data_IF_101278175956
#
_entry.id   IF_101278175956
#
_cell.length_a   1.000
_cell.length_b   1.000
_cell.length_c   1.000
_cell.angle_alpha   90.00
_cell.angle_beta   90.00
_cell.angle_gamma   90.00
#
_symmetry.space_group_name_H-M   'P 1'
#
loop_
_entity.id
_entity.type
_entity.pdbx_description
1 polymer ?
#
# COMPACT_ATOMS: atom_id res chain seq x y z
N UNK A 1 -14.16 -4.49 -21.58
CA UNK A 1 -14.63 -3.48 -20.99
C UNK A 1 -14.18 -2.21 -22.29
N UNK A 2 -14.74 -1.04 -22.12
CA UNK A 2 -13.78 -0.46 -23.15
C UNK A 2 -13.53 0.81 -22.30
N UNK A 3 -12.63 1.38 -22.78
CA UNK A 3 -11.53 2.21 -22.13
C UNK A 3 -11.51 3.70 -22.91
N UNK A 4 -11.97 5.02 -22.57
CA UNK A 4 -11.64 6.03 -23.18
C UNK A 4 -11.13 7.24 -22.35
N UNK A 5 -9.74 7.73 -22.81
CA UNK A 5 -9.45 8.96 -21.84
C UNK A 5 -9.37 10.07 -22.76
N UNK A 6 -9.75 11.05 -21.94
CA UNK A 6 -9.97 12.64 -22.55
C UNK A 6 -8.66 13.26 -23.48
N UNK A 7 -8.86 13.68 -24.45
CA UNK A 7 -7.61 14.98 -25.03
C UNK A 7 -6.77 15.47 -23.66
N UNK A 8 -7.95 16.21 -23.12
CA UNK A 8 -7.02 17.00 -22.08
C UNK A 8 -5.84 16.10 -20.22
N UNK A 9 -6.69 14.63 -20.70
CA UNK A 9 -6.15 13.54 -19.64
C UNK A 9 -6.79 13.67 -18.57
N UNK A 10 -7.47 14.41 -18.25
CA UNK A 10 -8.44 14.53 -16.88
C UNK A 10 -9.25 13.86 -16.51
N UNK A 11 -9.47 12.83 -17.47
CA UNK A 11 -10.89 12.12 -17.45
C UNK A 11 -10.82 10.90 -18.10
N UNK A 12 -10.98 9.75 -17.49
CA UNK A 12 -11.38 8.34 -17.81
C UNK A 12 -12.45 7.83 -18.13
N UNK A 13 -12.92 7.37 -19.11
CA UNK A 13 -14.29 6.86 -19.16
C UNK A 13 -14.39 5.19 -19.26
N UNK A 14 -14.76 4.62 -17.97
CA UNK A 14 -14.78 2.82 -18.24
C UNK A 14 -16.35 2.64 -18.68
N UNK A 15 -16.55 1.64 -19.91
CA UNK A 15 -17.62 0.95 -19.54
C UNK A 15 -17.41 -0.33 -19.65
N UNK A 16 -18.69 -0.91 -18.89
CA UNK A 16 -18.80 -2.76 -18.66
C UNK A 16 -19.30 -3.19 -19.73
N UNK A 17 -19.28 -4.58 -19.51
CA UNK A 17 -20.24 -5.54 -20.49
C UNK A 17 -21.60 -5.19 -20.17
N UNK A 18 -22.02 -5.22 -18.94
CA UNK A 18 -23.73 -5.26 -18.32
C UNK A 18 -24.10 -3.70 -18.36
N UNK A 19 -23.01 -2.94 -19.46
CA UNK A 19 -23.66 -1.23 -19.45
C UNK A 19 -23.55 -0.10 -18.38
N UNK A 20 -22.87 -0.90 -17.59
CA UNK A 20 -22.38 0.37 -16.38
C UNK A 20 -21.56 1.25 -16.77
N UNK A 21 -21.37 2.70 -16.63
CA UNK A 21 -20.24 3.49 -16.77
C UNK A 21 -19.71 4.41 -15.68
N UNK A 22 -18.77 4.05 -15.99
CA UNK A 22 -17.92 4.78 -14.87
C UNK A 22 -17.08 6.00 -15.29
N UNK A 23 -17.01 7.09 -14.82
CA UNK A 23 -16.43 8.39 -15.03
C UNK A 23 -15.53 8.53 -14.03
N UNK A 24 -14.12 8.92 -14.04
CA UNK A 24 -12.85 9.39 -13.54
C UNK A 24 -12.48 10.32 -13.27
N UNK A 25 -11.94 11.07 -12.85
CA UNK A 25 -11.38 12.53 -12.71
C UNK A 25 -12.57 13.86 -13.10
N UNK A 26 -12.04 14.15 -13.51
CA UNK A 26 -12.68 15.93 -14.18
C UNK A 26 -14.63 15.47 -15.27
N UNK A 27 -15.02 16.10 -14.23
CA UNK A 27 -16.75 15.51 -15.25
C UNK A 27 -16.75 17.01 -15.93
N UNK A 28 -17.69 16.66 -16.36
CA UNK A 28 -18.00 18.01 -18.04
C UNK A 28 -19.06 18.04 -18.20
N UNK A 29 -20.16 16.83 -17.27
CA UNK A 29 -21.39 17.38 -17.60
C UNK A 29 -22.12 16.87 -16.55
N UNK A 30 -23.36 17.63 -15.79
CA UNK A 30 -23.66 16.56 -14.34
C UNK A 30 -24.61 18.22 -13.51
N UNK A 31 -24.86 17.30 -12.46
CA UNK A 31 -24.84 18.73 -11.26
C UNK A 31 -23.92 19.66 -11.24
N UNK A 32 -24.02 20.81 -11.28
CA UNK A 32 -22.99 21.93 -11.12
C UNK A 32 -22.09 21.84 -10.11
N UNK A 33 -22.71 21.54 -8.47
CA UNK A 33 -21.77 21.08 -7.41
C UNK A 33 -20.96 19.43 -7.61
N UNK A 34 -21.82 18.96 -8.19
CA UNK A 34 -20.30 17.83 -8.85
C UNK A 34 -19.39 18.18 -9.72
N UNK A 35 -19.74 18.83 -10.48
CA UNK A 35 -18.86 19.04 -12.17
C UNK A 35 -17.62 19.90 -11.59
N UNK A 36 -18.32 21.38 -10.64
CA UNK A 36 -17.28 21.87 -10.14
C UNK A 36 -16.59 20.95 -9.05
N UNK A 37 -17.07 19.64 -7.93
CA UNK A 37 -16.23 19.85 -7.30
C UNK A 37 -15.00 18.72 -7.58
N UNK A 38 -15.76 18.22 -9.20
CA UNK A 38 -14.78 16.98 -9.75
C UNK A 38 -13.17 17.72 -10.12
N UNK A 39 -12.95 18.65 -9.57
CA UNK A 39 -11.45 19.15 -10.19
C UNK A 39 -10.92 18.21 -8.55
N UNK A 40 -11.10 17.77 -7.71
CA UNK A 40 -10.37 17.64 -6.27
C UNK A 40 -10.63 15.59 -6.49
N UNK A 41 -11.22 15.31 -7.41
CA UNK A 41 -10.75 14.03 -8.02
C UNK A 41 -10.00 13.21 -8.70
N UNK A 42 -8.99 14.26 -8.79
CA UNK A 42 -7.44 14.35 -9.71
C UNK A 42 -6.14 14.44 -9.01
N UNK A 43 -5.72 13.12 -8.67
CA UNK A 43 -4.36 13.43 -7.73
C UNK A 43 -3.34 13.88 -8.78
N UNK A 44 -2.69 15.21 -8.69
CA UNK A 44 -1.73 15.88 -9.39
C UNK A 44 -0.38 16.21 -8.56
N UNK A 45 0.59 16.70 -9.36
CA UNK A 45 1.92 16.67 -8.88
C UNK A 45 1.34 18.66 -8.45
N UNK A 46 1.76 18.96 -6.47
CA UNK A 46 1.70 20.25 -6.49
C UNK A 46 2.61 21.55 -7.27
N UNK A 47 3.27 20.80 -7.23
CA UNK A 47 4.51 21.80 -7.75
C UNK A 47 4.24 22.32 -9.58
N UNK A 48 3.91 20.92 -10.26
CA UNK A 48 3.47 21.89 -11.86
C UNK A 48 1.91 22.32 -11.80
N UNK A 49 1.28 22.96 -10.72
CA UNK A 49 0.15 23.63 -10.74
C UNK A 49 -0.72 23.00 -11.34
N UNK A 50 -1.74 23.96 -12.22
CA UNK A 50 -3.08 22.59 -13.17
C UNK A 50 -2.44 22.19 -13.97
N UNK A 51 -1.18 22.25 -14.35
CA UNK A 51 -0.50 21.82 -15.30
C UNK A 51 0.20 20.55 -15.21
N UNK A 52 0.35 20.25 -13.76
CA UNK A 52 1.21 19.35 -13.05
C UNK A 52 0.66 17.68 -13.69
N UNK A 53 1.70 16.67 -13.59
CA UNK A 53 1.37 15.45 -13.97
C UNK A 53 0.45 14.95 -13.23
N UNK A 54 -0.74 14.19 -14.00
CA UNK A 54 -1.54 13.47 -12.96
C UNK A 54 -0.91 12.04 -12.77
N UNK A 55 -1.49 11.84 -11.57
CA UNK A 55 -0.90 10.15 -10.76
C UNK A 55 -2.22 9.19 -10.84
N UNK A 56 -3.36 9.95 -10.34
CA UNK A 56 -4.92 9.02 -10.37
C UNK A 56 -5.88 9.86 -10.73
N UNK A 57 -6.95 9.23 -11.07
CA UNK A 57 -8.30 9.89 -11.59
C UNK A 57 -9.22 8.99 -10.28
N UNK A 58 -9.88 9.73 -9.18
CA UNK A 58 -10.87 9.34 -8.32
C UNK A 58 -12.40 9.19 -9.22
N UNK A 59 -12.99 8.35 -8.49
CA UNK A 59 -14.04 8.00 -9.31
C UNK A 59 -14.96 8.88 -9.26
N UNK A 60 -15.94 9.62 -9.85
CA UNK A 60 -16.56 11.12 -10.16
C UNK A 60 -17.91 10.39 -9.75
N UNK A 61 -18.24 9.97 -11.22
CA UNK A 61 -19.89 9.32 -11.51
C UNK A 61 -19.83 7.73 -11.79
N UNK A 62 -20.59 7.15 -11.53
CA UNK A 62 -21.47 5.98 -11.48
C UNK A 62 -22.84 6.10 -12.58
N UNK A 63 -22.95 5.63 -13.68
CA UNK A 63 -24.04 5.47 -14.21
C UNK A 63 -24.63 3.67 -14.49
N UNK A 64 -26.05 3.61 -14.04
CA UNK A 64 -25.93 2.18 -14.86
C UNK A 64 -26.96 2.24 -16.19
N UNK A 65 -27.19 0.78 -16.81
CA UNK A 65 -27.66 1.36 -17.65
C UNK A 65 -29.49 1.88 -18.42
N UNK A 66 -29.74 2.12 -17.00
CA UNK A 66 -30.92 3.05 -17.23
C UNK A 66 -30.49 4.29 -16.89
N UNK A 67 -29.76 4.62 -16.76
CA UNK A 67 -29.33 6.31 -16.49
C UNK A 67 -29.41 6.83 -15.58
N UNK A 68 -29.98 6.11 -14.12
CA UNK A 68 -29.29 6.28 -13.06
C UNK A 68 -27.99 6.71 -12.36
N UNK A 69 -27.98 7.56 -11.45
CA UNK A 69 -26.26 8.07 -11.29
C UNK A 69 -26.45 8.14 -10.34
N UNK A 70 -24.57 7.64 -9.55
CA UNK A 70 -24.41 7.84 -8.24
C UNK A 70 -22.99 8.82 -8.46
N UNK A 71 -22.99 10.05 -7.51
CA UNK A 71 -21.96 10.81 -7.74
C UNK A 71 -21.23 11.04 -6.64
N UNK A 72 -19.73 11.35 -6.98
CA UNK A 72 -18.98 11.11 -5.43
C UNK A 72 -18.12 12.43 -5.93
N UNK A 73 -17.79 13.34 -4.78
CA UNK A 73 -16.83 14.14 -4.19
C UNK A 73 -15.76 13.93 -3.02
N UNK A 74 -14.90 14.91 -3.56
CA UNK A 74 -13.14 14.88 -2.66
C UNK A 74 -12.94 15.87 -2.29
N UNK A 75 -12.87 15.73 -1.23
CA UNK A 75 -11.47 16.78 -0.59
C UNK A 75 -10.19 16.31 -0.92
N UNK A 76 -8.93 17.30 -1.18
CA UNK A 76 -7.79 17.42 -0.88
C UNK A 76 -7.15 17.62 0.48
N UNK A 77 -6.20 17.48 0.84
CA UNK A 77 -5.46 17.14 2.17
C UNK A 77 -3.70 16.64 1.65
N UNK A 78 -2.89 17.74 1.73
CA UNK A 78 -1.46 17.29 1.29
C UNK A 78 -0.78 16.31 0.34
N UNK A 79 -1.95 16.48 -0.87
CA UNK A 79 -1.48 15.71 -1.92
C UNK A 79 -2.52 14.65 -2.43
N UNK A 80 -2.91 13.88 -0.73
CA UNK A 80 -4.05 12.89 -1.27
C UNK A 80 -5.52 13.23 -1.10
N UNK A 81 -6.54 12.56 -1.88
CA UNK A 81 -7.73 12.39 -2.03
C UNK A 81 -8.64 11.72 -1.08
N UNK A 82 -9.84 12.20 -0.93
CA UNK A 82 -10.42 11.82 0.39
C UNK A 82 -12.09 11.97 0.01
N UNK A 83 -12.56 10.99 -0.02
CA UNK A 83 -14.08 10.69 -0.76
C UNK A 83 -14.88 11.74 0.59
N UNK A 84 -15.82 12.92 -0.07
CA UNK A 84 -16.42 13.32 0.64
C UNK A 84 -17.80 13.10 1.26
N UNK A 85 -18.20 13.11 0.05
CA UNK A 85 -19.74 12.78 -0.44
C UNK A 85 -20.32 11.75 -1.41
N UNK A 86 -21.05 10.80 -1.23
CA UNK A 86 -21.77 9.41 -2.43
C UNK A 86 -23.32 10.56 -2.35
N UNK A 87 -23.65 10.89 -3.72
CA UNK A 87 -24.98 11.34 -4.32
C UNK A 87 -25.89 10.59 -4.86
N UNK A 88 -26.52 9.77 -4.73
CA UNK A 88 -27.32 8.71 -5.33
C UNK A 88 -29.02 8.89 -5.18
N UNK A 89 -30.03 7.95 -5.68
CA UNK A 89 -31.58 8.31 -5.94
C UNK A 89 -31.33 9.78 -6.66
N UNK A 90 -31.53 9.71 -7.75
CA UNK A 90 -31.54 10.75 -8.98
C UNK A 90 -33.18 11.41 -8.59
N UNK A 91 -33.04 12.64 -8.99
CA UNK A 91 -34.92 13.64 -8.37
C UNK A 91 -35.25 12.84 -9.52
N UNK A 92 -36.85 12.92 -9.26
CA UNK A 92 -37.81 12.79 -10.34
C UNK A 92 -37.98 13.11 -11.91
N UNK A 93 -37.46 14.69 -11.65
CA UNK A 93 -37.42 15.87 -12.64
C UNK A 93 -36.39 14.97 -13.32
N UNK A 94 -35.11 14.32 -13.26
CA UNK A 94 -34.34 13.39 -14.36
C UNK A 94 -34.93 11.98 -14.59
N UNK A 95 -35.99 11.94 -14.31
CA UNK A 95 -36.21 10.14 -14.56
C UNK A 95 -37.18 9.96 -16.48
N UNK A 96 -37.90 11.77 -17.11
CA UNK A 96 -37.57 11.59 -18.24
C UNK A 96 -36.53 11.54 -19.41
N UNK A 97 -36.63 10.91 -20.57
CA UNK A 97 -36.11 11.03 -21.90
C UNK A 97 -35.27 9.95 -21.99
N UNK A 98 -34.25 10.05 -22.49
CA UNK A 98 -33.19 8.66 -23.29
C UNK A 98 -32.29 8.77 -22.03
N UNK A 99 -31.14 7.78 -22.14
CA UNK A 99 -30.60 6.96 -20.95
C UNK A 99 -29.46 8.48 -21.22
N UNK A 100 -29.13 9.14 -21.98
CA UNK A 100 -27.93 10.00 -22.37
C UNK A 100 -28.68 11.72 -21.28
N UNK A 101 -29.73 11.74 -21.52
CA UNK A 101 -30.31 12.87 -20.78
C UNK A 101 -30.46 12.79 -19.45
N UNK A 102 -30.80 11.77 -18.89
CA UNK A 102 -30.84 11.25 -17.34
C UNK A 102 -29.23 10.94 -16.99
N UNK A 103 -28.58 11.01 -17.61
CA UNK A 103 -27.13 10.74 -17.50
C UNK A 103 -26.17 12.40 -17.39
N UNK A 104 -26.85 13.16 -17.98
CA UNK A 104 -26.64 14.47 -18.00
C UNK A 104 -27.02 15.52 -17.13
N UNK A 105 -28.39 14.98 -16.07
CA UNK A 105 -29.21 15.70 -15.18
C UNK A 105 -28.20 16.25 -15.00
N UNK A 106 -28.73 18.01 -14.27
CA UNK A 106 -28.24 19.16 -14.33
C UNK A 106 -28.66 19.05 -13.11
N UNK A 107 -30.03 19.04 -12.28
CA UNK A 107 -30.38 19.14 -11.18
C UNK A 107 -29.51 19.27 -9.77
N UNK A 108 -29.66 20.17 -9.33
CA UNK A 108 -28.60 20.18 -7.60
C UNK A 108 -28.38 18.92 -7.10
N UNK A 109 -27.22 18.80 -6.27
CA UNK A 109 -26.94 17.52 -5.47
C UNK A 109 -27.93 17.56 -4.21
N UNK A 110 -28.34 18.77 -3.99
CA UNK A 110 -29.23 18.41 -2.38
C UNK A 110 -30.92 18.19 -2.93
N UNK A 111 -31.08 18.04 -4.46
CA UNK A 111 -32.07 17.29 -4.80
C UNK A 111 -31.95 15.52 -5.09
N UNK A 112 -30.87 15.35 -4.86
CA UNK A 112 -31.05 13.72 -4.77
C UNK A 112 -31.27 13.16 -3.20
N UNK A 113 -31.90 12.01 -3.80
CA UNK A 113 -32.81 11.61 -2.30
C UNK A 113 -31.84 10.85 -1.27
N UNK A 114 -30.77 10.79 -1.50
CA UNK A 114 -29.78 9.98 -0.57
C UNK A 114 -28.24 10.60 -1.04
N UNK A 115 -27.18 10.55 0.55
CA UNK A 115 -26.57 11.09 0.61
C UNK A 115 -25.48 10.54 1.70
N UNK A 116 -24.73 10.09 1.09
CA UNK A 116 -23.52 9.49 2.34
C UNK A 116 -22.44 10.33 2.40
N UNK A 117 -22.22 11.18 3.42
CA UNK A 117 -21.26 12.05 3.70
C UNK A 117 -19.79 11.29 4.39
N UNK A 118 -18.48 12.08 4.43
CA UNK A 118 -17.73 11.09 4.95
C UNK A 118 -17.02 12.39 5.54
N UNK A 119 -16.86 12.20 7.24
CA UNK A 119 -16.38 13.05 7.91
C UNK A 119 -14.91 12.32 8.31
N UNK A 120 -13.69 13.23 8.26
CA UNK A 120 -12.60 13.03 9.02
C UNK A 120 -12.08 13.37 10.11
N UNK A 121 -11.22 13.08 10.64
CA UNK A 121 -10.41 13.52 11.48
C UNK A 121 -8.76 13.89 11.56
N UNK A 122 -7.77 14.23 11.83
CA UNK A 122 -6.81 14.19 11.44
C UNK A 122 -6.12 12.85 12.58
N UNK A 123 -4.79 12.48 11.83
CA UNK A 123 -4.31 11.14 12.28
C UNK A 123 -2.98 11.55 13.04
N UNK A 124 -2.70 10.88 14.53
CA UNK A 124 -1.47 11.08 14.51
C UNK A 124 -0.14 10.43 14.28
N UNK A 125 -0.26 9.52 13.10
CA UNK A 125 0.65 9.18 12.75
C UNK A 125 0.53 9.21 11.21
N UNK A 126 1.20 10.46 10.71
CA UNK A 126 1.00 10.56 9.40
C UNK A 126 2.04 9.85 8.85
N UNK A 127 1.39 9.35 7.61
CA UNK A 127 2.66 8.68 6.93
C UNK A 127 2.64 9.43 5.45
N UNK A 128 3.68 9.26 4.63
CA UNK A 128 4.01 9.60 3.22
C UNK A 128 4.72 8.64 2.34
N UNK A 129 3.77 8.80 0.90
CA UNK A 129 4.36 8.12 -0.11
C UNK A 129 5.00 9.22 -1.37
N UNK A 130 5.86 8.35 -2.28
CA UNK A 130 6.50 8.89 -2.92
C UNK A 130 6.25 7.94 -4.29
N UNK A 131 5.55 7.00 -4.24
CA UNK A 131 4.90 6.35 -5.24
C UNK A 131 4.64 7.32 -7.04
N UNK A 132 4.16 8.41 -6.16
CA UNK A 132 3.47 9.37 -7.46
C UNK A 132 5.04 10.16 -8.30
N UNK A 133 6.30 9.47 -7.77
CA UNK A 133 7.28 10.83 -7.94
C UNK A 133 7.48 11.53 -7.14
N UNK A 134 6.28 12.26 -6.24
CA UNK A 134 6.19 13.71 -5.50
C UNK A 134 5.70 13.06 -4.04
N UNK A 135 5.92 13.79 -3.21
CA UNK A 135 5.20 13.71 -1.62
C UNK A 135 3.96 13.50 -1.77
N UNK A 136 3.27 13.05 -0.91
CA UNK A 136 1.76 12.72 -0.64
C UNK A 136 1.78 12.36 1.10
N UNK A 137 0.95 12.76 1.59
CA UNK A 137 0.55 12.26 3.14
C UNK A 137 -0.62 12.03 3.32
N UNK A 138 -0.58 11.40 3.80
CA UNK A 138 -1.92 10.80 4.63
C UNK A 138 -2.24 11.42 5.78
N UNK A 139 -2.95 12.33 5.89
CA UNK A 139 -2.88 13.10 7.39
C UNK A 139 -4.55 12.89 7.71
N UNK A 140 -5.23 12.38 7.53
CA UNK A 140 -6.65 12.26 7.54
C UNK A 140 -7.38 10.98 7.84
N UNK A 141 -8.19 10.71 8.74
CA UNK A 141 -8.93 8.88 9.03
C UNK A 141 -10.10 9.30 9.10
N UNK A 142 -10.90 8.45 8.33
CA UNK A 142 -12.37 8.52 8.60
C UNK A 142 -12.61 8.22 9.90
N UNK A 143 -13.19 9.45 10.78
CA UNK A 143 -14.35 9.29 11.85
C UNK A 143 -15.77 8.62 12.07
N UNK A 144 -16.12 8.95 10.89
CA UNK A 144 -17.71 8.93 10.46
C UNK A 144 -18.45 8.72 9.03
N UNK A 145 -19.00 8.09 9.04
CA UNK A 145 -19.99 7.68 7.65
C UNK A 145 -21.91 8.31 8.46
N UNK A 146 -22.18 9.28 7.51
CA UNK A 146 -23.74 10.08 8.05
C UNK A 146 -24.27 9.39 6.74
N UNK A 147 -25.31 8.22 6.69
CA UNK A 147 -26.43 8.45 5.72
C UNK A 147 -27.36 9.12 5.90
N UNK A 148 -28.23 10.60 5.04
CA UNK A 148 -28.98 10.83 5.22
C UNK A 148 -30.27 10.26 4.00
N UNK A 149 -31.54 10.47 4.32
CA UNK A 149 -32.69 10.01 2.78
C UNK A 149 -33.34 10.92 2.85
N UNK A 150 -34.65 11.60 1.77
CA UNK A 150 -35.90 12.05 1.65
C UNK A 150 -36.41 10.84 2.03
N UNK A 151 -37.75 11.67 3.02
CA UNK A 151 -38.85 10.55 2.73
C UNK A 151 -39.93 11.05 1.73
N UNK A 152 -40.82 10.56 1.79
CA UNK A 152 -42.01 10.59 0.50
C UNK A 152 -42.69 11.73 0.26
N UNK A 153 -42.43 12.52 1.24
CA UNK A 153 -42.44 14.45 1.60
C UNK A 153 -41.66 15.30 0.20
N UNK A 154 -40.24 14.41 0.06
CA UNK A 154 -39.35 15.04 -0.58
C UNK A 154 -38.62 16.38 -0.19
N UNK A 155 -38.99 16.64 1.34
CA UNK A 155 -38.86 18.18 1.42
C UNK A 155 -37.06 18.39 1.53
N UNK A 156 -37.04 17.36 3.23
CA UNK A 156 -35.19 17.20 2.93
C UNK A 156 -35.13 16.14 3.67
N UNK A 157 -33.52 15.74 3.37
CA UNK A 157 -32.95 14.43 3.50
C UNK A 157 -32.80 14.57 5.16
N UNK A 158 -33.29 13.27 5.90
CA UNK A 158 -33.07 13.32 7.23
C UNK A 158 -32.13 11.73 7.66
N UNK A 159 -31.54 12.00 8.46
CA UNK A 159 -30.56 10.65 9.39
C UNK A 159 -31.54 9.60 9.22
N UNK A 160 -30.74 8.33 8.57
CA UNK A 160 -31.25 6.82 8.22
C UNK A 160 -30.24 6.56 9.62
N UNK A 161 -29.01 6.60 9.25
CA UNK A 161 -27.92 5.60 10.23
C UNK A 161 -26.68 6.74 10.12
N UNK A 162 -26.22 5.91 10.61
CA UNK A 162 -24.68 7.03 11.36
C UNK A 162 -23.56 5.67 11.79
N UNK A 163 -21.98 5.85 11.02
CA UNK A 163 -21.11 4.39 11.34
C UNK A 163 -20.37 5.59 12.28
N UNK A 164 -19.82 5.09 13.37
CA UNK A 164 -18.55 5.84 14.48
C UNK A 164 -17.83 4.87 13.86
N UNK A 165 -16.71 5.33 13.96
CA UNK A 165 -15.30 4.70 13.60
C UNK A 165 -14.82 4.89 14.84
N UNK A 166 -14.07 3.81 15.48
CA UNK A 166 -13.16 3.86 16.84
C UNK A 166 -11.21 3.28 16.31
N UNK A 167 -10.38 4.25 16.51
CA UNK A 167 -9.32 3.98 15.96
C UNK A 167 -8.39 4.00 17.62
N UNK A 168 -7.80 2.58 17.73
CA UNK A 168 -6.61 2.75 18.70
C UNK A 168 -4.78 3.24 18.00
N UNK A 169 -3.95 3.68 19.23
CA UNK A 169 -2.47 3.58 18.65
C UNK A 169 -2.38 2.18 18.72
N UNK A 170 -1.51 1.57 17.87
CA UNK A 170 -0.63 0.79 17.99
C UNK A 170 0.64 0.85 18.81
N UNK A 171 0.67 0.53 20.18
CA UNK A 171 1.91 0.74 21.17
C UNK A 171 3.23 0.43 20.74
N UNK A 172 3.31 -0.66 19.31
CA UNK A 172 4.47 -0.96 18.99
C UNK A 172 4.78 0.02 17.54
N UNK A 173 3.93 0.06 16.54
CA UNK A 173 3.63 -0.01 15.57
C UNK A 173 3.43 1.59 15.10
N UNK A 174 3.03 2.38 16.12
CA UNK A 174 2.94 3.52 16.08
C UNK A 174 1.80 4.16 14.83
N UNK A 175 1.36 3.35 14.30
CA UNK A 175 -0.21 3.00 13.25
C UNK A 175 -1.89 3.32 14.23
N UNK A 176 -2.30 3.82 13.42
CA UNK A 176 -4.01 3.95 13.91
C UNK A 176 -4.56 2.94 13.41
N UNK A 177 -4.56 2.04 14.27
CA UNK A 177 -5.54 0.76 14.03
C UNK A 177 -6.91 0.71 14.47
N UNK A 178 -7.84 0.39 13.54
CA UNK A 178 -9.45 0.61 13.22
C UNK A 178 -9.80 -0.49 14.37
N UNK A 179 -10.16 -0.45 15.65
CA UNK A 179 -10.34 -1.29 16.47
C UNK A 179 -12.02 -1.15 16.74
N UNK A 180 -12.89 -0.68 15.88
CA UNK A 180 -14.33 -0.69 16.75
C UNK A 180 -15.37 0.23 14.78
N UNK A 181 -16.52 -0.18 14.82
CA UNK A 181 -17.47 -0.19 14.23
C UNK A 181 -18.76 -0.25 14.80
N UNK A 182 -19.51 1.21 15.08
CA UNK A 182 -20.62 0.92 15.83
C UNK A 182 -21.42 1.88 14.74
N UNK A 183 -22.46 0.96 14.76
CA UNK A 183 -24.31 1.98 14.30
C UNK A 183 -25.16 2.38 14.94
N UNK A 184 -24.88 3.54 14.60
CA UNK A 184 -26.25 4.22 15.25
C UNK A 184 -27.68 4.86 14.17
N UNK A 185 -28.94 4.22 15.09
CA UNK A 185 -29.85 4.44 14.03
C UNK A 185 -30.78 5.82 14.43
N UNK A 186 -31.87 5.87 13.94
CA UNK A 186 -32.75 7.40 14.08
C UNK A 186 -33.02 7.14 15.45
N UNK A 187 -32.72 8.61 16.23
CA UNK A 187 -33.53 9.06 17.75
C UNK A 187 -35.01 8.31 17.50
N UNK A 188 -35.86 7.48 19.03
CA UNK A 188 -36.87 7.19 18.55
C UNK A 188 -37.23 8.03 20.13
N UNK A 189 -38.63 8.42 20.25
CA UNK A 189 -39.35 8.73 21.15
C UNK A 189 -40.05 8.20 21.36
N UNK A 190 -40.30 7.99 23.07
CA UNK A 190 -41.85 7.44 23.81
C UNK A 190 -42.96 8.27 23.64
N UNK A 191 -43.68 7.72 22.94
CA UNK A 191 -45.08 8.90 23.24
C UNK A 191 -46.14 7.77 23.81
N UNK A 192 -46.50 8.63 24.89
CA UNK A 192 -47.27 7.92 25.77
C UNK A 192 -48.53 8.47 25.15
N UNK A 193 -49.63 7.64 24.98
CA UNK A 193 -50.89 8.04 24.47
C UNK A 193 -51.73 7.71 25.40
N UNK A 194 -51.72 8.17 26.74
CA UNK A 194 -52.95 8.48 27.85
C UNK A 194 -52.91 6.79 28.90
N UNK A 195 -52.24 6.05 27.92
CA UNK A 195 -52.99 4.78 29.10
C UNK A 195 -52.85 3.35 28.22
N UNK A 196 -52.49 3.50 26.94
CA UNK A 196 -52.58 2.48 26.22
C UNK A 196 -51.56 1.86 25.13
N UNK A 197 -50.47 1.55 26.06
CA UNK A 197 -49.33 1.08 25.40
C UNK A 197 -48.36 2.14 24.95
N UNK A 198 -47.14 2.11 25.23
CA UNK A 198 -45.93 3.30 24.81
C UNK A 198 -45.48 2.24 23.53
N UNK A 199 -45.49 3.35 22.11
CA UNK A 199 -44.75 3.15 21.15
C UNK A 199 -43.69 3.93 21.08
N UNK A 200 -42.83 3.32 20.73
CA UNK A 200 -41.72 4.40 19.93
C UNK A 200 -42.11 4.54 18.55
N UNK A 201 -41.86 6.15 18.49
CA UNK A 201 -41.78 6.73 16.97
C UNK A 201 -40.91 7.36 16.54
N UNK A 202 -40.13 7.04 15.40
CA UNK A 202 -38.99 8.00 15.07
C UNK A 202 -38.88 9.34 14.91
N UNK A 203 -38.24 9.40 15.61
CA UNK A 203 -37.92 11.25 15.22
C UNK A 203 -37.29 11.60 14.04
N UNK A 204 -37.70 12.56 12.77
CA UNK A 204 -37.16 12.73 11.74
C UNK A 204 -35.72 13.76 12.54
N UNK A 205 -34.26 13.75 12.10
CA UNK A 205 -33.28 14.68 12.64
C UNK A 205 -33.50 15.17 10.96
N UNK A 206 -33.19 16.27 10.66
CA UNK A 206 -32.59 17.23 9.37
C UNK A 206 -31.50 16.94 9.30
N UNK A 207 -31.40 16.39 7.75
CA UNK A 207 -29.39 16.60 7.61
C UNK A 207 -28.70 17.68 7.87
N UNK A 208 -29.32 18.96 7.92
CA UNK A 208 -28.50 20.38 8.54
C UNK A 208 -28.09 20.28 9.94
N UNK A 209 -29.38 19.60 10.79
CA UNK A 209 -28.64 19.09 11.92
C UNK A 209 -27.90 18.05 13.07
N UNK A 210 -27.52 17.25 11.32
CA UNK A 210 -26.65 16.20 11.53
C UNK A 210 -25.19 16.35 11.24
N UNK A 211 -25.52 17.29 10.08
CA UNK A 211 -24.11 17.83 9.76
C UNK A 211 -23.83 19.01 9.94
N UNK A 212 -23.97 19.83 11.04
CA UNK A 212 -23.68 20.83 11.43
C UNK A 212 -22.82 21.03 12.68
N UNK A 213 -22.67 21.73 13.52
CA UNK A 213 -21.53 22.55 14.83
C UNK A 213 -21.87 21.12 15.83
N UNK A 214 -22.89 20.68 15.71
CA UNK A 214 -22.61 19.35 16.87
C UNK A 214 -23.20 17.42 16.26
N UNK A 215 -21.71 17.38 15.16
CA UNK A 215 -21.50 16.04 14.36
C UNK A 215 -21.44 15.13 15.74
N UNK A 216 -20.76 15.70 16.83
CA UNK A 216 -20.32 14.75 17.87
C UNK A 216 -21.38 14.41 18.89
N UNK A 217 -22.63 14.65 19.08
CA UNK A 217 -23.72 14.07 19.32
C UNK A 217 -24.49 12.43 18.82
N UNK A 218 -23.94 11.83 19.57
CA UNK A 218 -24.67 10.51 19.34
C UNK A 218 -26.95 11.16 19.63
N UNK A 219 -27.13 10.90 18.27
CA UNK A 219 -28.87 11.45 18.67
C UNK A 219 -29.58 10.30 18.79
N UNK A 220 -29.30 9.02 18.07
CA UNK A 220 -30.01 7.48 18.32
C UNK A 220 -29.14 6.84 19.04
N UNK A 221 -30.31 5.45 18.68
CA UNK A 221 -29.74 4.63 19.29
C UNK A 221 -29.00 3.79 19.16
N UNK A 222 -27.54 2.98 19.45
CA UNK A 222 -26.30 2.61 19.31
C UNK A 222 -26.69 0.84 19.21
N UNK A 223 -26.10 0.38 17.95
CA UNK A 223 -26.10 -1.16 18.07
C UNK A 223 -24.82 -1.65 19.17
N UNK A 224 -24.63 -2.65 19.43
CA UNK A 224 -23.47 -3.21 20.29
C UNK A 224 -22.14 -3.03 18.67
N UNK A 225 -21.11 -2.85 19.57
CA UNK A 225 -19.89 -2.25 18.08
C UNK A 225 -19.54 -3.73 17.59
N UNK A 226 -18.70 -3.50 16.36
CA UNK A 226 -18.39 -4.87 15.66
C UNK A 226 -16.82 -4.59 16.22
N UNK A 227 -16.18 -5.21 16.62
CA UNK A 227 -14.98 -5.15 17.04
C UNK A 227 -13.79 -5.57 16.71
N UNK A 228 -12.61 -5.08 16.37
CA UNK A 228 -11.20 -6.03 16.13
C UNK A 228 -9.91 -5.98 16.59
N UNK A 229 -9.57 -6.63 16.82
CA UNK A 229 -7.97 -7.09 17.26
C UNK A 229 -7.16 -7.30 16.27
N UNK A 230 -5.55 -7.31 16.25
CA UNK A 230 -4.39 -7.35 15.46
C UNK A 230 -3.39 -8.02 16.31
N UNK A 231 -3.03 -8.93 15.66
CA UNK A 231 -1.34 -9.23 15.90
C UNK A 231 -0.64 -8.41 16.11
N UNK A 232 0.03 -7.78 17.60
CA UNK A 232 0.83 -6.73 17.77
C UNK A 232 2.29 -7.92 17.97
N UNK A 233 3.68 -7.00 17.28
CA UNK A 233 4.56 -7.58 17.44
C UNK A 233 4.44 -8.19 19.10
N UNK A 234 5.75 -8.74 20.06
CA UNK A 234 5.77 -8.94 21.41
C UNK A 234 6.26 -7.82 21.58
N UNK A 235 5.70 -7.62 23.18
CA UNK A 235 5.82 -5.95 23.56
C UNK A 235 7.45 -6.60 24.40
N UNK A 236 8.81 -5.63 24.29
CA UNK A 236 9.73 -6.43 25.11
C UNK A 236 10.76 -5.67 25.08
N UNK A 237 11.96 -5.35 25.78
CA UNK A 237 12.05 -4.49 27.01
C UNK A 237 13.53 -3.33 26.59
N UNK A 238 13.44 -3.15 25.02
CA UNK A 238 14.30 -2.50 24.21
C UNK A 238 13.68 -1.35 23.81
N UNK A 239 14.07 -0.04 24.33
CA UNK A 239 13.30 1.13 23.36
C UNK A 239 13.81 1.63 22.60
N UNK A 240 13.02 1.71 21.50
CA UNK A 240 13.19 1.95 20.01
C UNK A 240 13.18 0.97 19.35
N UNK A 241 13.21 -0.01 19.40
CA UNK A 241 13.72 -1.26 18.50
C UNK A 241 12.18 -2.01 18.09
N UNK A 242 11.05 -1.55 18.41
CA UNK A 242 10.25 -2.56 18.69
C UNK A 242 10.11 -3.62 19.73
N UNK A 243 8.74 -4.59 20.35
CA UNK A 243 9.56 -5.68 21.39
C UNK A 243 10.13 -6.92 20.20
N UNK A 244 11.29 -6.71 20.82
CA UNK A 244 11.81 -7.75 20.33
C UNK A 244 11.51 -9.11 21.19
N UNK A 245 11.47 -10.63 19.99
CA UNK A 245 11.38 -11.81 21.04
C UNK A 245 12.66 -11.54 21.35
N UNK A 246 13.04 -11.87 22.68
CA UNK A 246 13.85 -12.65 23.43
C UNK A 246 14.25 -13.54 23.98
N UNK A 247 12.84 -14.58 23.02
CA UNK A 247 13.02 -16.17 22.88
C UNK A 247 14.39 -16.29 22.51
N UNK A 248 15.35 -17.18 22.94
CA UNK A 248 16.85 -17.75 22.15
C UNK A 248 15.98 -18.87 21.68
N UNK A 249 16.28 -19.13 20.38
CA UNK A 249 15.53 -20.01 19.74
C UNK A 249 16.91 -21.09 19.63
N UNK A 250 16.77 -22.52 20.11
CA UNK A 250 18.08 -22.93 19.42
C UNK A 250 18.26 -23.25 17.94
N UNK A 251 18.92 -22.98 16.99
CA UNK A 251 19.18 -23.56 15.16
C UNK A 251 19.77 -25.13 15.69
N UNK A 252 18.81 -26.10 15.35
CA UNK A 252 19.15 -27.47 15.72
C UNK A 252 20.48 -27.89 14.83
N UNK A 253 20.88 -27.47 13.29
CA UNK A 253 21.79 -27.47 12.38
C UNK A 253 22.47 -25.80 12.16
N UNK A 254 23.37 -25.54 12.94
CA UNK A 254 24.11 -23.84 12.59
C UNK A 254 24.76 -23.92 11.46
N UNK A 255 25.36 -22.87 11.11
CA UNK A 255 26.13 -23.21 10.07
C UNK A 255 27.38 -22.87 10.55
N UNK A 256 28.56 -23.61 10.21
CA UNK A 256 29.67 -23.44 11.19
C UNK A 256 30.66 -21.87 10.68
N UNK A 257 29.74 -21.12 10.23
CA UNK A 257 30.33 -19.76 10.32
C UNK A 257 29.49 -18.95 11.11
N UNK A 258 30.29 -18.16 11.88
CA UNK A 258 29.66 -16.65 12.43
C UNK A 258 28.70 -15.68 11.41
N UNK A 259 27.91 -15.02 11.50
CA UNK A 259 27.03 -13.92 11.50
C UNK A 259 27.65 -12.48 11.42
N UNK A 260 28.81 -12.89 12.53
CA UNK A 260 30.00 -11.47 13.18
C UNK A 260 31.28 -12.07 12.41
N UNK A 261 31.48 -13.01 10.90
CA UNK A 261 33.26 -13.18 10.39
C UNK A 261 32.74 -11.74 8.97
N UNK A 262 33.65 -11.30 8.72
CA UNK A 262 33.44 -9.94 8.07
C UNK A 262 33.81 -10.32 6.62
N UNK A 263 33.37 -11.83 5.83
CA UNK A 263 32.59 -12.01 5.37
C UNK A 263 31.56 -12.62 5.14
N UNK A 264 30.77 -12.84 6.13
CA UNK A 264 29.55 -13.26 5.78
C UNK A 264 28.38 -12.49 6.66
N UNK A 265 27.05 -12.70 6.17
CA UNK A 265 26.02 -12.06 6.18
C UNK A 265 25.04 -12.54 5.49
N UNK A 266 23.68 -12.19 5.86
CA UNK A 266 22.35 -12.70 5.47
C UNK A 266 21.69 -12.22 4.26
N UNK A 267 21.60 -12.91 3.95
CA UNK A 267 21.10 -12.50 2.38
C UNK A 267 20.08 -13.54 1.80
N UNK A 268 18.77 -13.48 1.66
CA UNK A 268 17.95 -13.92 0.89
C UNK A 268 18.22 -14.41 -0.93
N UNK A 269 19.11 -15.38 -0.90
CA UNK A 269 19.78 -15.86 -2.32
C UNK A 269 18.88 -15.98 -3.29
N UNK A 270 17.77 -16.83 -3.12
CA UNK A 270 16.90 -17.80 -3.19
C UNK A 270 15.25 -17.41 -3.48
N UNK A 271 15.62 -16.20 -3.37
CA UNK A 271 14.31 -15.43 -3.27
C UNK A 271 12.80 -16.50 -2.37
N UNK A 272 13.11 -17.43 -1.75
CA UNK A 272 12.06 -17.53 -1.08
C UNK A 272 11.72 -17.01 0.11
N UNK A 273 11.78 -15.30 0.64
CA UNK A 273 11.39 -15.32 1.57
C UNK A 273 12.32 -15.38 3.37
N UNK A 274 13.18 -16.30 3.19
CA UNK A 274 13.96 -16.42 3.90
C UNK A 274 15.28 -15.91 4.01
N UNK A 275 15.87 -15.34 5.24
CA UNK A 275 17.76 -14.76 5.08
C UNK A 275 18.47 -16.43 5.04
N UNK A 276 19.34 -16.62 3.94
CA UNK A 276 20.15 -17.18 3.65
C UNK A 276 21.66 -16.99 4.34
N UNK A 277 22.41 -17.53 4.55
CA UNK A 277 23.88 -17.23 5.09
C UNK A 277 24.75 -17.08 3.94
N UNK A 278 25.35 -15.96 3.54
CA UNK A 278 26.20 -15.79 2.40
C UNK A 278 27.58 -15.69 2.68
N UNK A 279 28.51 -16.73 2.58
CA UNK A 279 30.09 -16.34 2.76
C UNK A 279 30.83 -16.34 1.69
N UNK A 280 31.34 -15.20 1.37
CA UNK A 280 32.02 -14.48 0.45
C UNK A 280 33.42 -14.77 0.56
N UNK A 281 34.33 -16.09 1.28
CA UNK A 281 35.33 -16.16 1.24
C UNK A 281 35.75 -17.33 0.18
N UNK A 282 36.35 -16.67 -0.89
CA UNK A 282 36.74 -17.28 -1.79
C UNK A 282 37.78 -18.64 -1.84
N UNK A 283 38.56 -18.24 -0.72
CA UNK A 283 39.54 -19.56 -0.56
C UNK A 283 38.99 -20.71 0.69
N UNK A 284 37.86 -20.79 0.79
CA UNK A 284 37.09 -21.61 1.74
C UNK A 284 35.83 -22.66 0.80
N UNK A 285 35.61 -21.49 -0.40
CA UNK A 285 34.91 -22.31 -0.94
C UNK A 285 35.23 -22.65 -2.52
N UNK A 286 34.65 -23.61 -3.09
CA UNK A 286 35.12 -24.30 -4.47
C UNK A 286 34.34 -25.17 -5.14
N UNK A 287 34.11 -24.78 -6.16
CA UNK A 287 33.28 -25.67 -7.02
C UNK A 287 33.88 -27.14 -6.93
N UNK A 288 33.32 -28.08 -7.41
CA UNK A 288 34.24 -29.66 -7.78
C UNK A 288 35.09 -29.49 -8.63
N UNK A 289 35.35 -28.56 -9.37
CA UNK A 289 36.55 -28.04 -10.67
C UNK A 289 37.40 -27.29 -9.82
N UNK A 290 37.39 -27.02 -8.52
CA UNK A 290 38.10 -25.82 -7.81
C UNK A 290 38.48 -24.57 -8.42
N UNK A 291 37.22 -24.18 -9.12
CA UNK A 291 36.51 -22.94 -9.52
C UNK A 291 36.21 -22.22 -8.02
N UNK A 292 36.88 -20.96 -7.54
CA UNK A 292 36.38 -19.88 -6.75
C UNK A 292 34.66 -20.11 -6.72
N UNK A 293 33.83 -20.43 -5.44
CA UNK A 293 32.51 -20.12 -5.12
C UNK A 293 32.47 -19.29 -3.99
N UNK A 294 31.22 -18.90 -3.76
CA UNK A 294 30.43 -18.30 -2.50
C UNK A 294 29.79 -19.30 -2.41
N UNK A 295 30.14 -19.67 -0.93
CA UNK A 295 29.46 -20.58 0.18
C UNK A 295 28.34 -19.97 0.59
N UNK A 296 27.09 -20.95 0.50
CA UNK A 296 25.68 -20.27 0.54
C UNK A 296 25.20 -21.65 1.83
N UNK A 297 24.85 -21.02 2.64
CA UNK A 297 23.95 -21.91 3.53
C UNK A 297 22.27 -21.56 3.11
N UNK A 298 21.52 -22.05 2.65
CA UNK A 298 20.19 -22.38 2.22
C UNK A 298 19.10 -22.18 3.43
N UNK A 299 18.43 -21.09 4.13
CA UNK A 299 17.43 -21.43 5.18
C UNK A 299 16.02 -22.09 4.95
N UNK A 300 15.47 -22.89 5.40
CA UNK A 300 14.58 -23.93 5.11
C UNK A 300 14.96 -24.92 4.56
N UNK A 301 16.65 -25.66 4.38
CA UNK A 301 16.97 -26.45 3.70
C UNK A 301 17.71 -27.18 4.59
N UNK A 302 18.21 -28.77 4.46
CA UNK A 302 19.27 -29.67 4.76
C UNK A 302 19.73 -30.75 4.25
N UNK A 303 21.22 -31.03 4.53
CA UNK A 303 21.70 -31.66 4.15
C UNK A 303 23.06 -31.07 3.18
N UNK A 304 23.80 -31.93 2.44
CA UNK A 304 24.70 -31.49 1.04
C UNK A 304 23.70 -30.94 -0.02
N UNK A 305 22.50 -31.75 -0.31
CA UNK A 305 21.86 -31.78 -1.58
C UNK A 305 21.19 -30.06 -1.41
N UNK A 306 20.82 -29.69 -0.19
CA UNK A 306 20.10 -28.64 0.06
C UNK A 306 18.12 -29.00 0.01
N UNK A 307 18.46 -30.07 0.63
CA UNK A 307 16.82 -30.85 0.39
C UNK A 307 15.85 -29.94 1.25
N UNK A 308 14.32 -29.37 0.83
CA UNK A 308 13.60 -28.95 1.50
C UNK A 308 13.60 -29.22 3.30
N UNK A 309 13.53 -28.54 3.82
CA UNK A 309 13.41 -29.41 5.33
C UNK A 309 11.98 -29.13 5.94
N UNK A 310 11.36 -28.26 5.25
CA UNK A 310 9.60 -28.04 5.60
C UNK A 310 9.62 -27.08 6.98
N UNK A 311 10.82 -26.50 7.57
CA UNK A 311 10.37 -25.70 8.67
C UNK A 311 11.29 -24.46 8.65
N UNK A 312 11.66 -23.52 8.73
CA UNK A 312 12.43 -22.43 8.88
C UNK A 312 13.80 -22.44 10.04
N UNK A 313 14.63 -21.91 9.97
CA UNK A 313 15.67 -22.25 11.12
C UNK A 313 16.54 -23.53 11.23
N UNK A 314 16.52 -23.85 9.40
CA UNK A 314 17.32 -24.81 9.13
C UNK A 314 17.91 -24.89 8.05
N UNK A 315 19.28 -24.45 8.27
CA UNK A 315 19.98 -24.38 7.44
C UNK A 315 21.03 -25.66 6.41
N UNK A 316 20.98 -25.69 5.14
CA UNK A 316 21.80 -26.63 4.35
C UNK A 316 23.18 -26.38 4.44
N UNK A 317 23.62 -27.59 4.49
CA UNK A 317 25.42 -27.76 4.55
C UNK A 317 25.55 -26.55 2.84
N UNK A 318 26.87 -26.59 3.39
CA UNK A 318 27.39 -24.96 2.51
C UNK A 318 26.79 -25.68 0.63
N UNK A 319 26.44 -24.79 -0.13
CA UNK A 319 26.52 -25.16 -1.47
C UNK A 319 27.30 -24.03 -1.98
N UNK A 320 28.41 -24.46 -2.62
CA UNK A 320 28.85 -23.79 -3.54
C UNK A 320 28.74 -23.33 -4.84
N UNK A 321 28.19 -21.61 -4.83
CA UNK A 321 27.62 -21.17 -5.82
C UNK A 321 28.59 -20.19 -6.44
N UNK A 322 29.22 -21.13 -8.06
CA UNK A 322 30.46 -20.43 -8.34
C UNK A 322 29.85 -19.00 -8.75
N UNK A 323 31.24 -18.58 -9.11
CA UNK A 323 31.25 -16.48 -9.12
C UNK A 323 32.40 -16.47 -10.60
N UNK A 324 32.79 -15.87 -11.22
CA UNK A 324 34.07 -15.58 -12.29
C UNK A 324 35.10 -15.46 -11.18
N UNK A 325 35.78 -16.23 -11.46
CA UNK A 325 37.33 -16.42 -11.22
C UNK A 325 38.18 -15.43 -10.72
N UNK A 326 38.19 -14.40 -12.44
CA UNK A 326 39.01 -12.84 -12.18
C UNK A 326 38.48 -12.12 -10.89
N UNK A 327 36.99 -11.93 -10.71
CA UNK A 327 36.17 -11.06 -9.46
C UNK A 327 36.48 -11.58 -8.10
N UNK A 328 37.02 -13.20 -8.18
CA UNK A 328 37.07 -13.63 -6.65
C UNK A 328 37.59 -13.21 -5.53
N UNK A 329 38.89 -11.90 -5.65
CA UNK A 329 39.18 -11.49 -4.98
C UNK A 329 38.37 -9.87 -4.54
N UNK A 330 37.74 -9.54 -5.34
CA UNK A 330 36.49 -8.47 -5.16
C UNK A 330 34.99 -8.79 -4.63
N UNK A 331 34.92 -9.82 -5.26
CA UNK A 331 33.51 -10.38 -4.64
C UNK A 331 33.68 -11.16 -2.95
N UNK A 332 33.73 -9.44 -2.41
CA UNK A 332 34.30 -10.32 -1.02
C UNK A 332 33.38 -9.24 -0.46
N UNK A 333 32.36 -9.41 0.72
CA UNK A 333 31.85 -8.57 1.44
C UNK A 333 32.80 -7.74 2.49
N UNK A 334 33.70 -8.13 2.98
CA UNK A 334 35.04 -7.13 3.61
C UNK A 334 35.79 -6.07 2.33
N UNK A 335 35.47 -6.08 0.99
CA UNK A 335 35.71 -4.79 -0.09
C UNK A 335 34.91 -3.68 0.57
N UNK A 336 35.82 -2.79 1.19
CA UNK A 336 34.62 -1.68 1.35
C UNK A 336 34.12 -0.79 -0.48
N UNK A 337 34.16 -1.47 -1.39
CA UNK A 337 34.10 -0.93 -2.66
C UNK A 337 33.09 -1.85 -3.21
N UNK A 338 32.20 -2.80 -2.40
CA UNK A 338 31.48 -3.83 -1.93
C UNK A 338 29.99 -3.16 -1.20
N UNK A 339 28.88 -3.16 -1.86
CA UNK A 339 27.51 -2.69 -0.64
C UNK A 339 26.72 -3.71 -1.19
N UNK A 340 26.02 -3.88 -0.24
CA UNK A 340 24.30 -4.62 -0.68
C UNK A 340 23.61 -3.39 -0.87
N UNK A 341 23.11 -3.69 -2.02
CA UNK A 341 21.72 -2.85 -2.93
C UNK A 341 21.13 -4.10 -4.07
N UNK A 342 19.94 -3.97 -3.67
CA UNK A 342 18.61 -4.08 -5.25
C UNK A 342 18.85 -3.27 -6.54
N UNK A 343 20.17 -3.49 -6.97
CA UNK A 343 20.65 -2.53 -7.99
C UNK A 343 19.31 -2.52 -9.00
N UNK A 344 19.24 -3.59 -9.29
CA UNK A 344 18.32 -3.69 -11.04
C UNK A 344 16.44 -3.90 -10.47
N UNK A 345 16.46 -3.82 -9.40
CA UNK A 345 14.99 -3.72 -8.78
C UNK A 345 14.38 -5.10 -8.64
N UNK A 346 14.73 -6.05 -8.89
CA UNK A 346 14.38 -7.09 -9.22
C UNK A 346 14.14 -8.10 -7.60
N UNK A 347 14.15 -7.09 -6.42
CA UNK A 347 13.95 -7.73 -5.08
C UNK A 347 14.66 -8.77 -4.84
N UNK A 348 15.73 -9.14 -5.07
CA UNK A 348 16.69 -10.11 -5.21
C UNK A 348 18.41 -8.94 -4.03
N UNK A 349 18.26 -9.83 -3.22
CA UNK A 349 19.95 -8.79 -2.70
C UNK A 349 21.47 -9.08 -3.77
N UNK A 350 21.38 -7.88 -4.45
CA UNK A 350 22.37 -7.76 -5.31
C UNK A 350 23.43 -7.28 -4.41
N UNK A 351 24.99 -7.36 -4.86
CA UNK A 351 25.79 -6.74 -4.47
C UNK A 351 26.61 -5.68 -5.33
N UNK A 352 26.22 -3.99 -4.74
CA UNK A 352 26.84 -3.42 -5.83
C UNK A 352 28.62 -2.96 -5.88
N UNK A 353 29.26 -2.81 -6.87
CA UNK A 353 30.62 -3.11 -6.57
C UNK A 353 30.95 -1.68 -7.29
N UNK A 354 31.71 -1.05 -6.29
CA UNK A 354 32.23 0.52 -6.91
C UNK A 354 33.44 0.53 -6.71
N UNK A 355 34.33 -0.02 -7.48
CA UNK A 355 35.57 0.31 -7.99
C UNK A 355 36.55 1.54 -8.14
N UNK A 356 35.77 2.67 -9.05
CA UNK A 356 36.27 3.76 -9.35
C UNK A 356 35.51 4.68 -9.56
N UNK A 357 35.71 5.98 -9.82
CA UNK A 357 34.52 7.28 -10.19
C UNK A 357 34.20 7.02 -11.26
N UNK A 358 33.06 6.88 -11.82
CA UNK A 358 32.20 7.04 -12.65
C UNK A 358 32.22 5.07 -13.70
N UNK A 359 32.34 4.51 -12.72
CA UNK A 359 32.27 2.93 -12.94
C UNK A 359 31.73 2.27 -11.75
N UNK A 360 30.31 1.49 -12.36
CA UNK A 360 29.68 0.47 -11.16
C UNK A 360 29.53 -0.71 -12.08
N UNK A 361 29.69 -2.01 -11.29
CA UNK A 361 28.85 -2.72 -11.34
C UNK A 361 28.51 -3.65 -10.46
N UNK A 362 27.29 -4.56 -10.57
CA UNK A 362 27.06 -5.57 -9.45
C UNK A 362 27.02 -7.20 -10.02
N UNK A 363 27.37 -7.83 -8.20
CA UNK A 363 27.31 -9.28 -8.51
C UNK A 363 25.42 -9.52 -8.03
N UNK A 364 24.86 -10.35 -8.90
CA UNK A 364 23.72 -10.79 -8.94
C UNK A 364 23.76 -12.50 -8.77
N UNK A 365 22.99 -12.72 -7.83
CA UNK A 365 22.36 -14.74 -7.80
C UNK A 365 22.11 -14.69 -8.80
N UNK A 366 21.99 -15.79 -10.09
CA UNK A 366 21.21 -15.94 -10.98
C UNK A 366 20.91 -17.66 -11.02
N UNK A 367 20.07 -18.21 -11.27
CA UNK A 367 19.41 -19.50 -11.30
C UNK A 367 19.98 -19.77 -13.15
N UNK A 368 20.25 -20.99 -13.61
CA UNK A 368 20.34 -21.78 -14.50
C UNK A 368 18.46 -21.63 -15.33
N UNK A 369 18.77 -21.54 -16.05
CA UNK A 369 17.21 -21.50 -16.64
C UNK A 369 16.75 -22.84 -18.10
N UNK A 370 17.15 -24.18 -17.34
CA UNK A 370 16.75 -25.05 -18.16
C UNK A 370 16.05 -26.32 -17.61
N UNK A 371 14.70 -26.24 -18.30
CA UNK A 371 13.76 -27.15 -17.63
C UNK A 371 14.15 -28.32 -16.67
N UNK A 372 15.06 -29.38 -16.35
CA UNK A 372 15.23 -29.81 -15.25
C UNK A 372 15.76 -28.93 -13.90
N UNK A 373 16.86 -27.96 -13.96
CA UNK A 373 17.40 -27.38 -12.82
C UNK A 373 15.98 -26.55 -12.55
N UNK A 374 15.24 -25.90 -13.28
CA UNK A 374 13.99 -25.03 -12.92
C UNK A 374 12.82 -25.64 -12.40
N UNK A 375 12.82 -27.14 -12.22
CA UNK A 375 11.57 -27.85 -11.56
C UNK A 375 12.25 -28.11 -10.08
N UNK A 376 13.52 -28.12 -9.94
CA UNK A 376 14.20 -28.59 -8.70
C UNK A 376 13.86 -27.92 -7.38
N UNK A 377 12.76 -28.33 -6.27
CA UNK A 377 12.57 -27.55 -5.27
C UNK A 377 14.20 -27.31 -4.31
N UNK A 378 15.40 -28.19 -4.92
CA UNK A 378 16.88 -27.76 -4.14
C UNK A 378 17.49 -26.70 -4.37
N UNK A 379 18.12 -25.88 -3.72
CA UNK A 379 18.46 -24.67 -4.64
C UNK A 379 19.95 -25.63 -5.01
N UNK A 380 20.20 -26.71 -4.81
CA UNK A 380 22.13 -27.18 -4.92
C UNK A 380 21.91 -27.87 -6.30
N UNK A 381 20.45 -27.81 -7.02
CA UNK A 381 20.45 -28.53 -8.11
C UNK A 381 19.42 -27.36 -9.11
N UNK A 382 19.23 -26.52 -8.56
CA UNK A 382 19.02 -25.17 -9.45
C UNK A 382 20.59 -24.22 -10.46
N UNK A 383 21.45 -25.18 -10.15
CA UNK A 383 22.45 -24.37 -10.91
C UNK A 383 22.36 -22.73 -10.41
N UNK A 384 22.37 -22.26 -9.44
CA UNK A 384 23.14 -21.20 -8.72
C UNK A 384 24.25 -20.52 -9.10
N UNK A 385 24.38 -19.45 -9.49
CA UNK A 385 25.72 -18.69 -9.96
C UNK A 385 25.50 -16.88 -9.53
N UNK A 386 26.75 -16.85 -8.95
CA UNK A 386 26.82 -14.89 -9.16
C UNK A 386 27.21 -14.65 -10.54
N UNK A 387 26.39 -13.98 -11.18
CA UNK A 387 26.60 -12.98 -12.27
C UNK A 387 27.63 -11.77 -12.05
N UNK A 388 28.21 -10.98 -12.93
CA UNK A 388 28.64 -9.89 -13.01
C UNK A 388 28.30 -8.93 -13.78
N UNK A 389 27.51 -7.44 -14.10
CA UNK A 389 27.03 -6.96 -15.16
C UNK A 389 27.91 -5.59 -14.71
N UNK A 390 28.51 -5.02 -15.80
CA UNK A 390 29.14 -3.19 -15.57
C UNK A 390 28.02 -2.85 -16.28
N UNK A 391 27.92 -1.53 -15.77
CA UNK A 391 27.64 -0.24 -16.49
C UNK A 391 28.46 0.55 -16.35
N UNK A 392 28.48 1.16 -17.57
CA UNK A 392 29.35 2.87 -17.86
C UNK A 392 28.26 3.80 -17.73
N UNK A 393 28.55 4.41 -16.53
CA UNK A 393 27.91 6.23 -16.75
C UNK A 393 28.32 6.65 -17.99
N UNK A 394 27.46 7.40 -18.62
CA UNK A 394 28.24 8.60 -19.80
C UNK A 394 28.73 9.84 -18.89
N UNK A 395 29.79 10.11 -19.20
CA UNK A 395 30.06 11.17 -18.20
C UNK A 395 29.98 12.56 -18.12
N UNK A 396 29.52 12.91 -17.37
CA UNK A 396 28.01 13.85 -16.78
C UNK A 396 27.16 13.90 -16.76
N UNK A 397 26.57 12.22 -16.93
CA UNK A 397 24.71 11.78 -16.62
C UNK A 397 25.33 12.14 -15.38
N UNK A 398 24.12 12.79 -14.91
CA UNK A 398 23.67 13.68 -13.52
C UNK A 398 22.72 12.00 -13.02
N UNK A 399 23.65 10.78 -12.68
CA UNK A 399 22.02 10.11 -12.12
C UNK A 399 21.73 11.20 -10.56
N UNK A 400 20.33 10.84 -10.54
CA UNK A 400 19.81 12.18 -9.46
C UNK A 400 20.66 11.18 -7.77
N UNK A 401 21.24 10.33 -7.76
CA UNK A 401 21.62 9.97 -6.61
C UNK A 401 22.95 9.63 -7.37
N UNK A 402 24.07 10.55 -6.46
CA UNK A 402 25.58 10.25 -7.17
C UNK A 402 26.35 9.14 -5.67
N UNK A 403 26.36 7.97 -6.30
CA UNK A 403 26.87 7.23 -5.18
C UNK A 403 28.20 7.20 -4.86
N UNK A 404 28.87 8.32 -4.78
CA UNK A 404 30.43 8.35 -4.54
C UNK A 404 30.61 9.28 -4.34
N UNK A 405 29.96 10.34 -4.26
CA UNK A 405 29.26 11.71 -3.58
C UNK A 405 28.61 11.61 -2.08
N UNK A 406 27.55 11.59 -2.32
CA UNK A 406 26.56 10.94 -1.68
C UNK A 406 26.29 9.58 -0.71
N UNK A 407 27.30 9.07 -0.88
CA UNK A 407 27.72 7.64 0.17
C UNK A 407 27.45 8.14 1.78
N UNK A 408 28.27 9.49 1.95
CA UNK A 408 28.21 9.61 3.58
C UNK A 408 26.65 10.49 3.82
N UNK A 409 26.02 10.82 2.85
CA UNK A 409 24.78 11.73 2.68
C UNK A 409 23.83 10.77 2.72
N UNK A 410 24.05 9.47 2.73
CA UNK A 410 22.60 7.92 2.48
C UNK A 410 22.28 7.59 4.13
N UNK A 411 21.30 8.23 4.53
CA UNK A 411 20.67 7.25 6.05
C UNK A 411 20.55 6.17 5.17
N UNK A 412 20.79 5.05 5.22
CA UNK A 412 19.93 3.73 5.25
C UNK A 412 18.16 3.71 5.86
N UNK A 413 17.70 4.05 5.37
CA UNK A 413 16.23 4.22 6.05
C UNK A 413 15.45 3.10 5.00
N UNK A 414 15.44 2.10 6.26
CA UNK A 414 14.52 0.86 6.59
C UNK A 414 13.29 1.48 6.59
N UNK A 415 12.51 1.23 5.97
CA UNK A 415 10.95 2.12 5.21
C UNK A 415 10.22 1.59 6.40
N UNK A 416 10.32 0.72 6.80
CA UNK A 416 9.09 -0.55 7.69
C UNK A 416 10.21 -1.03 9.26
N UNK A 417 11.27 -0.85 9.54
CA UNK A 417 12.27 -1.37 10.34
C UNK A 417 12.28 -2.53 10.60
N UNK A 418 12.30 -3.40 9.47
CA UNK A 418 12.35 -5.08 9.29
C UNK A 418 14.10 -5.43 9.01
N UNK A 419 14.71 -4.44 8.73
CA UNK A 419 16.31 -4.54 8.75
C UNK A 419 16.72 -5.27 7.28
N UNK A 420 15.78 -5.14 6.22
CA UNK A 420 15.76 -5.56 4.75
C UNK A 420 15.95 -4.00 4.45
N UNK A 421 17.02 -3.84 3.46
CA UNK A 421 17.43 -2.36 3.07
C UNK A 421 16.61 -2.57 1.61
#
# INVERSE_FOLDING_TARGET
>A
MRFFRSPDSERWVVQTKDGTRFDFGRLTIGPPGAVGASVNAVERDPDGGPSGDIFEWGLTRMTDPHGSTVYYRYVRDAGEIYVSDVYYLSPNDCAGGTVVSRRGCSAPLASYGVRAHFDYESRGDVTSRYTSGWRIETRLRLRRVTVTAMDMAGVERQLVRRYHLGYAPSTESFHSLLTSVQVEGRPDEERNAGGVMAHHVFTNVSESAVLGDALDRTRGRLLPPMTFGYTEPPSGGVPGFGGIDETVHRVEAPPNVSVDAARADLFDVNTDGLPDLLVTDPARYRTADGAPAVGVFFNGFTGARAEPAGRTAIFSAPVAVPMRSDLSGTLNLGNANVVPMDVDGDGRSDLLHMPRLDRYGFFTPTRASDAASGNSPSPADQGWRFTYAEVQLERGSDPRVDLVRDGSHYEMFDVNGDHLV
#
